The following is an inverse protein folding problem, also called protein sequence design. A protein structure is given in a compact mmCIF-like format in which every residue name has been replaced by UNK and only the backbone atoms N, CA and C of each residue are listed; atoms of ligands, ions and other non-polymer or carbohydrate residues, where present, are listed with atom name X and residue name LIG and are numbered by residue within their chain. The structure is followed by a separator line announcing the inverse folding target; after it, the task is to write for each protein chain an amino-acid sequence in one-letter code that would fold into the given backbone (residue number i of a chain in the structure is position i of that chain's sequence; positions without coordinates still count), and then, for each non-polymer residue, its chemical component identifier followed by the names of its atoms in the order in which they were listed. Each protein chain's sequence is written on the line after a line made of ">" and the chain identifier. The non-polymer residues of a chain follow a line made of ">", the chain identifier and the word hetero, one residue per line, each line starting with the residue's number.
data_IF_043936803021
#
_entry.id   IF_043936803021
#
_cell.length_a   1.000
_cell.length_b   1.000
_cell.length_c   1.000
_cell.angle_alpha   90.00
_cell.angle_beta   90.00
_cell.angle_gamma   90.00
#
_symmetry.space_group_name_H-M   'P 1'
#
loop_
_entity.id
_entity.type
_entity.pdbx_description
1 polymer ?
#
# COMPACT_ATOMS: atom_id res chain seq x y z
N UNK A 1 16.47 -7.96 -7.39
CA UNK A 1 14.95 -8.30 -7.66
C UNK A 1 14.30 -9.08 -6.67
N UNK A 2 13.32 -8.01 -6.54
CA UNK A 2 12.21 -8.06 -5.02
C UNK A 2 11.24 -9.26 -5.40
N UNK A 3 10.95 -9.95 -4.38
CA UNK A 3 9.91 -11.09 -4.48
C UNK A 3 8.84 -10.56 -3.25
N UNK A 4 8.08 -9.71 -3.78
CA UNK A 4 6.83 -9.29 -3.48
C UNK A 4 5.81 -9.92 -3.66
N UNK A 5 4.99 -10.85 -2.41
CA UNK A 5 4.24 -11.40 -2.19
C UNK A 5 3.13 -10.53 -1.61
N UNK A 6 1.84 -11.04 -2.25
CA UNK A 6 0.67 -10.60 -1.75
C UNK A 6 0.15 -11.29 -0.45
N UNK A 7 -0.20 -10.85 0.48
CA UNK A 7 -0.99 -11.14 1.78
C UNK A 7 -2.26 -10.66 2.38
N UNK A 8 -2.94 -11.77 2.03
CA UNK A 8 -4.70 -11.04 2.77
C UNK A 8 -4.97 -11.38 4.37
N UNK A 9 -4.14 -12.06 4.75
CA UNK A 9 -4.37 -11.90 6.37
C UNK A 9 -2.76 -11.98 7.19
N UNK A 10 -2.90 -12.68 8.24
CA UNK A 10 -1.94 -12.48 9.03
C UNK A 10 -1.04 -13.57 8.34
N UNK A 11 -1.63 -15.13 8.87
CA UNK A 11 -1.09 -15.98 8.62
C UNK A 11 -0.66 -16.53 7.24
N UNK A 12 -1.26 -15.63 6.03
CA UNK A 12 -0.84 -15.78 4.21
C UNK A 12 0.96 -15.02 4.89
N UNK A 13 0.29 -13.78 5.54
CA UNK A 13 1.62 -13.01 5.34
C UNK A 13 3.32 -13.46 6.35
N UNK A 14 2.47 -14.50 7.62
CA UNK A 14 3.92 -14.99 8.07
C UNK A 14 4.52 -16.07 6.74
N UNK A 15 3.72 -17.01 6.34
CA UNK A 15 3.76 -18.01 5.78
C UNK A 15 4.83 -16.99 4.23
N UNK A 16 4.30 -16.12 3.71
CA UNK A 16 5.16 -15.54 3.00
C UNK A 16 6.13 -15.12 3.42
N UNK A 17 6.90 -14.62 4.15
CA UNK A 17 8.02 -14.17 4.98
C UNK A 17 8.90 -15.48 5.03
N UNK A 18 8.00 -16.65 6.02
CA UNK A 18 8.83 -17.54 6.38
C UNK A 18 9.09 -18.74 5.01
N UNK A 19 8.71 -18.50 4.07
CA UNK A 19 9.31 -19.46 2.40
C UNK A 19 9.97 -18.10 1.46
N UNK A 20 10.35 -17.39 2.14
CA UNK A 20 11.23 -16.26 1.49
C UNK A 20 10.74 -15.49 0.60
N UNK A 21 9.75 -14.65 0.61
CA UNK A 21 9.53 -12.93 0.77
C UNK A 21 10.04 -12.48 0.62
N UNK A 22 10.96 -11.15 -0.06
CA UNK A 22 11.61 -10.05 0.32
C UNK A 22 10.97 -9.04 0.87
N UNK A 23 9.35 -8.98 0.25
CA UNK A 23 8.38 -7.73 0.50
C UNK A 23 6.85 -8.91 0.50
N UNK A 24 6.15 -7.99 1.35
CA UNK A 24 4.72 -8.51 1.29
C UNK A 24 3.80 -7.02 1.19
N UNK A 25 3.03 -7.21 -0.13
CA UNK A 25 1.43 -6.40 0.40
C UNK A 25 0.62 -7.06 0.59
N UNK A 26 0.08 -5.61 1.45
CA UNK A 26 -1.28 -5.88 1.98
C UNK A 26 -2.60 -5.39 1.63
N UNK A 27 -3.93 -5.32 1.89
CA UNK A 27 -4.67 -4.29 2.21
C UNK A 27 -5.51 -3.97 3.33
N UNK A 28 -5.96 -2.78 3.41
CA UNK A 28 -6.99 -2.06 4.75
C UNK A 28 -8.24 -2.84 4.52
N UNK A 29 -8.61 -2.74 5.92
CA UNK A 29 -10.40 -3.63 5.97
C UNK A 29 -11.39 -3.10 5.43
N UNK A 30 -11.35 -2.17 4.47
CA UNK A 30 -11.99 -0.97 3.66
C UNK A 30 -11.73 -0.80 2.12
N UNK A 31 -12.73 0.11 1.93
CA UNK A 31 -12.80 0.11 0.42
C UNK A 31 -11.48 0.83 -0.18
N UNK A 32 -10.91 1.23 -0.01
CA UNK A 32 -9.38 2.10 -0.30
C UNK A 32 -8.54 1.02 -1.27
N UNK A 33 -8.71 -0.34 -0.95
CA UNK A 33 -8.33 -1.16 -2.00
C UNK A 33 -9.37 -2.43 -2.56
N UNK A 34 -8.50 -2.55 -3.69
CA UNK A 34 -9.54 -3.31 -4.87
C UNK A 34 -10.47 -4.92 -3.65
N UNK A 35 -9.23 -5.35 -2.82
CA UNK A 35 -9.38 -6.84 -2.72
C UNK A 35 -9.68 -6.67 -1.07
N UNK A 36 -11.32 -5.96 -0.88
CA UNK A 36 -11.40 -6.21 0.66
C UNK A 36 -12.52 -6.86 0.90
N UNK A 37 -12.00 -8.30 0.65
CA UNK A 37 -13.17 -9.29 0.96
C UNK A 37 -13.41 -9.72 2.57
N UNK A 38 -14.71 -10.44 2.76
CA UNK A 38 -14.71 -10.73 3.77
C UNK A 38 -13.56 -11.75 4.10
N UNK A 39 -12.96 -11.52 5.73
CA UNK A 39 -12.01 -12.13 6.22
C UNK A 39 -10.60 -12.08 5.65
N UNK A 40 -10.78 -10.91 5.16
CA UNK A 40 -8.91 -10.75 4.33
C UNK A 40 -9.01 -9.28 5.50
N UNK A 41 -7.69 -8.90 4.98
CA UNK A 41 -7.46 -7.21 5.47
C UNK A 41 -7.41 -7.52 7.00
N UNK A 42 -5.89 -6.61 7.18
CA UNK A 42 -5.40 -6.10 8.37
C UNK A 42 -6.80 -4.37 9.19
N UNK A 43 -6.15 -4.66 10.23
CA UNK A 43 -6.96 -3.73 11.32
C UNK A 43 -6.57 -3.46 12.56
N UNK A 44 -6.49 -2.10 13.18
CA UNK A 44 -5.50 -2.24 14.25
C UNK A 44 -4.59 -2.68 14.86
N UNK A 45 -4.50 -3.56 16.16
CA UNK A 45 -3.89 -3.95 16.63
C UNK A 45 -2.79 -5.51 15.78
N UNK A 46 -3.90 -5.80 14.58
CA UNK A 46 -3.11 -6.96 13.42
C UNK A 46 -2.30 -6.97 13.13
N UNK A 47 -2.54 -5.01 12.34
CA UNK A 47 -1.74 -4.67 11.68
C UNK A 47 -0.45 -3.82 12.18
N UNK A 48 -0.41 -3.42 13.14
CA UNK A 48 0.84 -3.28 14.19
C UNK A 48 1.31 -4.48 13.94
N UNK A 49 1.01 -5.53 14.46
CA UNK A 49 1.57 -7.40 14.58
C UNK A 49 1.98 -7.75 13.14
N UNK A 50 1.54 -7.11 11.85
CA UNK A 50 2.31 -7.47 11.06
C UNK A 50 3.29 -6.47 10.26
N UNK A 51 3.23 -5.63 10.25
CA UNK A 51 4.09 -4.52 9.95
C UNK A 51 5.96 -4.86 11.12
N UNK A 52 5.53 -5.54 12.75
CA UNK A 52 6.41 -5.80 13.47
C UNK A 52 7.01 -6.99 12.78
N UNK A 53 5.90 -8.13 12.52
CA UNK A 53 6.38 -9.46 12.11
C UNK A 53 7.35 -9.28 10.62
N UNK A 54 7.25 -8.45 9.95
CA UNK A 54 7.71 -7.94 8.79
C UNK A 54 9.65 -7.44 8.79
N UNK A 55 9.33 -6.52 10.00
CA UNK A 55 10.82 -5.70 10.12
C UNK A 55 11.15 -6.53 11.09
N UNK A 56 10.44 -7.61 12.05
CA UNK A 56 11.89 -8.67 12.84
C UNK A 56 12.12 -9.50 11.75
N UNK A 57 11.73 -9.91 10.33
CA UNK A 57 12.43 -10.56 10.12
C UNK A 57 13.72 -9.76 8.51
N UNK A 58 13.10 -8.46 8.97
CA UNK A 58 14.23 -7.70 8.05
C UNK A 58 13.72 -7.55 6.20
N UNK A 59 12.40 -7.30 6.67
CA UNK A 59 11.91 -7.73 5.40
C UNK A 59 10.71 -6.49 4.90
N UNK A 60 10.30 -5.98 3.93
CA UNK A 60 9.49 -5.31 3.73
C UNK A 60 7.81 -5.16 4.08
N UNK A 61 7.07 -4.04 3.83
CA UNK A 61 5.96 -4.20 3.84
C UNK A 61 4.81 -3.20 2.92
N UNK A 62 4.29 -3.61 2.16
CA UNK A 62 3.66 -2.61 1.52
C UNK A 62 2.34 -2.84 1.65
N UNK A 63 0.92 -1.61 1.44
CA UNK A 63 0.01 -1.25 1.16
C UNK A 63 -0.60 -0.69 0.34
N UNK A 64 -1.83 -1.52 -0.34
CA UNK A 64 -2.38 -1.46 -1.52
C UNK A 64 -3.64 -0.71 -1.08
N UNK A 65 -3.23 1.30 -1.65
CA UNK A 65 -4.25 2.03 -1.65
C UNK A 65 -4.67 2.50 -2.75
N UNK A 66 -5.35 1.79 -3.26
CA UNK A 66 -5.36 1.44 -5.22
C UNK A 66 -7.01 1.53 -5.75
N UNK A 67 -7.78 1.94 -4.65
CA UNK A 67 -9.20 2.17 -5.06
C UNK A 67 -8.91 3.97 -5.60
N UNK A 68 -10.31 4.48 -6.23
CA UNK A 68 -10.35 5.84 -6.31
C UNK A 68 -11.42 6.43 -5.28
N UNK A 69 -11.36 7.54 -5.07
CA UNK A 69 -11.82 8.03 -3.92
C UNK A 69 -13.11 8.95 -4.65
N UNK A 70 -13.77 8.44 -3.64
CA UNK A 70 -15.26 8.93 -3.70
C UNK A 70 -15.48 10.73 -3.74
N UNK A 71 -15.95 11.57 -4.18
CA UNK A 71 -16.49 13.02 -4.56
C UNK A 71 -16.44 13.33 -2.69
N UNK A 72 -17.40 12.38 -1.97
CA UNK A 72 -17.60 12.88 -0.84
C UNK A 72 -16.77 12.49 0.25
N UNK A 73 -15.94 11.20 -0.06
CA UNK A 73 -15.02 10.48 0.50
C UNK A 73 -13.60 10.07 0.64
N UNK A 74 -12.96 11.81 -0.07
CA UNK A 74 -11.40 11.78 -0.21
C UNK A 74 -10.87 11.90 0.97
N UNK A 75 -11.30 12.53 2.37
CA UNK A 75 -10.79 12.32 3.86
C UNK A 75 -10.12 10.69 3.99
N UNK A 76 -11.00 9.79 3.92
CA UNK A 76 -10.80 8.14 3.94
C UNK A 76 -9.58 7.63 3.31
N UNK A 77 -8.91 8.28 2.12
CA UNK A 77 -8.17 7.45 1.60
C UNK A 77 -7.02 8.34 1.80
N UNK A 78 -7.14 9.58 2.44
CA UNK A 78 -5.76 10.63 3.00
C UNK A 78 -5.85 10.02 4.46
N UNK A 79 -6.45 9.43 4.78
CA UNK A 79 -6.44 9.08 6.47
C UNK A 79 -6.14 7.68 6.67
N UNK A 80 -6.28 6.92 5.20
CA UNK A 80 -5.56 5.30 5.03
C UNK A 80 -3.50 5.78 4.65
N UNK A 81 -3.60 6.41 4.30
CA UNK A 81 -2.42 7.24 3.67
C UNK A 81 -1.61 7.69 5.11
N UNK A 82 -2.21 8.42 6.10
CA UNK A 82 -1.59 9.18 7.52
C UNK A 82 -1.82 7.61 7.96
N UNK A 83 -2.40 6.69 8.28
CA UNK A 83 -2.56 5.77 9.18
C UNK A 83 -1.28 4.35 8.57
N UNK A 84 -1.05 4.40 7.70
CA UNK A 84 -0.21 3.74 6.62
C UNK A 84 1.35 4.34 7.19
N UNK A 85 1.66 5.31 6.98
CA UNK A 85 2.94 5.97 7.50
C UNK A 85 3.17 6.08 8.86
N UNK A 86 2.07 6.32 9.95
CA UNK A 86 2.42 6.20 11.03
C UNK A 86 2.29 4.76 11.90
N UNK A 87 2.73 4.10 10.67
CA UNK A 87 2.94 2.56 11.41
C UNK A 87 3.96 1.86 10.90
N UNK A 88 4.34 2.96 9.99
CA UNK A 88 5.94 2.79 8.96
C UNK A 88 5.92 1.54 7.69
N UNK A 89 4.88 1.89 7.66
CA UNK A 89 4.89 0.75 5.98
C UNK A 89 6.14 1.31 5.13
N UNK A 90 6.66 0.54 4.42
CA UNK A 90 7.75 0.75 3.83
C UNK A 90 7.48 1.27 2.50
N UNK A 91 6.07 1.51 1.65
CA UNK A 91 5.79 1.80 0.36
C UNK A 91 4.26 1.67 0.35
N UNK A 92 3.34 2.79 -0.18
CA UNK A 92 2.02 2.60 -0.93
C UNK A 92 2.30 2.02 -2.42
N UNK A 93 0.83 1.51 -2.63
CA UNK A 93 0.60 1.07 -3.84
C UNK A 93 -0.52 1.49 -4.36
N UNK A 94 -0.39 3.01 -5.09
CA UNK A 94 -1.61 3.88 -5.43
C UNK A 94 -2.50 3.61 -6.68
N UNK A 95 -3.30 4.79 -6.65
CA UNK A 95 -3.99 4.32 -8.29
C UNK A 95 -4.84 5.83 -8.30
N UNK A 96 -4.81 6.18 -7.57
CA UNK A 96 -6.00 7.54 -7.58
C UNK A 96 -4.63 8.59 -7.14
N UNK A 97 -4.58 9.78 -8.63
CA UNK A 97 -3.90 10.65 -8.91
C UNK A 97 -3.86 11.31 -7.59
N UNK A 98 -5.01 12.17 -7.05
CA UNK A 98 -5.42 13.02 -5.65
C UNK A 98 -4.53 12.47 -4.81
N UNK A 99 -4.67 11.02 -4.50
CA UNK A 99 -4.05 10.54 -3.00
C UNK A 99 -2.55 10.30 -3.29
N UNK A 100 -1.93 10.19 -4.57
CA UNK A 100 -1.16 10.69 -5.10
C UNK A 100 -0.33 11.30 -4.61
N UNK A 101 -0.88 12.72 -4.74
CA UNK A 101 -0.17 13.84 -4.76
C UNK A 101 0.03 14.05 -3.19
N UNK A 102 -1.69 13.67 -2.44
CA UNK A 102 -1.35 13.69 -1.21
C UNK A 102 0.20 13.27 -0.37
N UNK A 103 0.38 12.11 -0.76
CA UNK A 103 1.05 11.30 -0.41
C UNK A 103 2.41 11.65 -0.23
N UNK A 104 3.01 11.95 -2.05
CA UNK A 104 3.80 12.37 -1.95
C UNK A 104 4.25 14.28 -1.11
N UNK A 105 3.15 14.46 -1.59
CA UNK A 105 3.62 15.77 -0.75
C UNK A 105 3.88 15.77 1.01
N UNK A 106 2.81 15.14 1.53
CA UNK A 106 2.54 15.03 3.09
C UNK A 106 3.80 13.92 3.91
N UNK A 107 4.41 12.96 2.66
CA UNK A 107 5.46 11.94 3.34
C UNK A 107 6.32 11.53 2.41
N UNK A 108 7.21 12.75 2.04
CA UNK A 108 8.32 12.77 1.11
C UNK A 108 8.84 11.27 0.89
N UNK A 109 9.14 10.88 2.00
CA UNK A 109 10.20 9.79 2.71
C UNK A 109 9.60 8.51 2.39
N UNK A 110 8.05 8.50 2.03
CA UNK A 110 7.44 6.59 1.63
C UNK A 110 7.36 6.82 0.76
N UNK A 111 8.44 5.68 0.32
CA UNK A 111 7.95 5.10 -1.12
C UNK A 111 6.54 4.75 -1.45
N UNK A 112 6.38 5.19 -3.36
CA UNK A 112 5.24 5.47 -4.10
C UNK A 112 5.51 4.13 -5.17
N UNK A 113 4.37 3.49 -5.03
CA UNK A 113 4.47 2.61 -6.67
C UNK A 113 3.43 2.69 -6.91
N UNK A 114 3.39 3.20 -8.29
CA UNK A 114 1.93 3.29 -9.20
C UNK A 114 1.13 1.99 -9.30
N UNK A 115 -0.06 2.09 -9.11
CA UNK A 115 -0.90 0.51 -9.14
C UNK A 115 -0.96 0.97 -10.30
N UNK A 116 -1.42 -0.84 -11.33
CA UNK A 116 -1.92 -1.01 -12.60
C UNK A 116 -3.05 -0.44 -12.52
N UNK A 117 -3.82 0.02 -11.41
CA UNK A 117 -5.26 0.77 -11.89
C UNK A 117 -5.18 1.98 -12.31
N UNK A 118 -4.11 2.89 -11.92
CA UNK A 118 -4.50 4.12 -12.51
C UNK A 118 -3.69 3.73 -14.22
N UNK A 119 -3.41 2.92 -14.21
CA UNK A 119 -3.92 2.43 -16.27
C UNK A 119 -3.03 3.58 -17.31
N UNK A 120 -1.60 3.88 -16.34
CA UNK A 120 -0.69 4.27 -17.03
C UNK A 120 -0.07 3.43 -18.17
N UNK A 121 -0.82 3.34 -19.63
CA UNK A 121 -0.66 2.31 -20.75
C UNK A 121 0.56 3.05 -22.03
N UNK A 122 1.37 3.98 -21.44
CA UNK A 122 2.22 4.36 -22.54
C UNK A 122 3.18 5.22 -21.47
N UNK A 123 4.54 5.02 -22.34
CA UNK A 123 5.61 5.74 -21.81
C UNK A 123 5.01 7.45 -21.27
N UNK A 124 4.39 8.27 -21.98
CA UNK A 124 4.07 9.60 -21.34
C UNK A 124 3.34 9.48 -20.05
N UNK A 125 2.23 8.74 -20.14
CA UNK A 125 1.72 8.88 -18.90
C UNK A 125 2.52 8.43 -17.53
N UNK A 126 3.38 7.11 -17.80
CA UNK A 126 4.46 6.86 -16.80
C UNK A 126 5.57 8.44 -16.58
N UNK A 127 6.07 8.75 -17.54
CA UNK A 127 7.10 9.80 -17.03
C UNK A 127 6.44 11.11 -16.54
N UNK A 128 4.63 10.94 -17.20
CA UNK A 128 4.06 12.34 -15.95
C UNK A 128 3.92 11.89 -14.52
N UNK A 129 3.60 10.44 -14.44
CA UNK A 129 3.75 10.17 -12.79
C UNK A 129 4.77 10.24 -12.33
N UNK A 130 6.19 10.30 -13.04
CA UNK A 130 7.49 9.79 -12.75
C UNK A 130 8.24 11.46 -12.10
N UNK A 131 7.46 12.41 -12.81
CA UNK A 131 7.95 13.95 -12.64
C UNK A 131 7.08 14.57 -11.65
N UNK A 132 5.97 14.01 -11.04
CA UNK A 132 5.22 14.51 -10.33
C UNK A 132 5.53 13.87 -9.04
N UNK A 133 5.36 13.04 -8.65
CA UNK A 133 5.24 12.49 -7.65
C UNK A 133 6.82 11.41 -7.37
N UNK A 134 7.55 11.44 -7.84
CA UNK A 134 9.06 10.69 -7.22
C UNK A 134 10.09 11.86 -7.67
#
# INVERSE_FOLDING_TARGET
>A
MELLCPAGNLPALKTAIDCGADAVYIGFKDDTNARHFAGLNFNGKKLEKAVQYVHDHNKKIHVALNTFAHPNGFERWTNAVDNAAALGVDALIVADIAVLEYAARKYPELELHLSVQASATNVAAIDFYKQNFN
#
